data_IF_801242679689
#
_entry.id   IF_801242679689
#
_cell.length_a   1.000
_cell.length_b   1.000
_cell.length_c   1.000
_cell.angle_alpha   90.00
_cell.angle_beta   90.00
_cell.angle_gamma   90.00
#
_symmetry.space_group_name_H-M   'P 1'
#
loop_
_entity.id
_entity.type
_entity.pdbx_description
1 polymer ?
#
# COMPACT_ATOMS: atom_id res chain seq x y z
N UNK A 1 -12.25 -69.57 5.51
CA UNK A 1 -13.07 -69.70 7.28
C UNK A 1 -12.26 -68.33 7.65
N UNK A 2 -13.11 -67.90 8.32
CA UNK A 2 -13.03 -66.31 9.11
C UNK A 2 -12.07 -67.20 10.62
N UNK A 3 -10.92 -66.74 10.20
CA UNK A 3 -10.12 -66.84 12.03
C UNK A 3 -10.21 -65.36 12.53
N UNK A 4 -11.31 -65.54 13.72
CA UNK A 4 -11.03 -64.22 14.28
C UNK A 4 -9.68 -64.24 15.32
N UNK A 5 -8.70 -64.97 15.63
CA UNK A 5 -7.45 -64.90 16.01
C UNK A 5 -6.21 -64.01 15.03
N UNK A 6 -6.55 -64.09 14.13
CA UNK A 6 -5.34 -63.91 12.98
C UNK A 6 -6.53 -63.29 11.98
N UNK A 7 -6.89 -61.40 11.84
CA UNK A 7 -7.70 -60.87 11.27
C UNK A 7 -6.74 -60.16 10.14
N UNK A 8 -7.15 -60.75 9.02
CA UNK A 8 -6.51 -60.54 7.51
C UNK A 8 -6.78 -59.23 7.06
N UNK A 9 -6.38 -57.99 7.42
CA UNK A 9 -7.00 -56.96 6.77
C UNK A 9 -6.84 -56.87 5.26
N UNK A 10 -8.17 -56.87 4.35
CA UNK A 10 -7.95 -56.55 3.00
C UNK A 10 -8.05 -55.22 2.62
N UNK A 11 -6.84 -54.59 2.15
CA UNK A 11 -7.31 -52.88 1.99
C UNK A 11 -8.39 -53.17 0.64
N UNK A 12 -9.72 -52.32 0.67
CA UNK A 12 -10.41 -52.16 -0.34
C UNK A 12 -9.52 -50.47 -1.23
N UNK A 13 -10.53 -50.38 -2.46
CA UNK A 13 -10.21 -49.02 -3.10
C UNK A 13 -10.32 -48.08 -2.35
N UNK A 14 -11.49 -48.44 -1.43
CA UNK A 14 -11.30 -46.64 -0.67
C UNK A 14 -10.54 -46.54 0.20
N UNK A 15 -9.69 -47.64 0.77
CA UNK A 15 -8.41 -47.18 1.83
C UNK A 15 -7.12 -46.85 0.77
N UNK A 16 -7.26 -46.74 -0.19
CA UNK A 16 -6.28 -46.67 -0.78
C UNK A 16 -6.15 -44.74 -0.98
N UNK A 17 -5.02 -44.06 -0.08
CA UNK A 17 -4.58 -42.92 0.04
C UNK A 17 -3.80 -42.53 -1.18
N UNK A 18 -3.70 -42.34 -1.73
CA UNK A 18 -2.58 -41.75 -2.35
C UNK A 18 -2.13 -40.20 -2.33
N UNK A 19 -0.62 -40.18 -2.17
CA UNK A 19 -0.42 -38.89 -1.78
C UNK A 19 0.00 -38.19 -3.63
N UNK A 20 -0.77 -36.55 -3.16
CA UNK A 20 -0.84 -35.95 -4.34
C UNK A 20 0.27 -34.80 -3.92
N UNK A 21 1.04 -34.66 -4.79
CA UNK A 21 1.86 -33.27 -4.81
C UNK A 21 0.69 -32.15 -5.31
N UNK A 22 0.38 -31.22 -4.24
CA UNK A 22 -0.15 -29.80 -5.17
C UNK A 22 1.02 -28.82 -5.12
N UNK A 23 1.15 -28.14 -6.06
CA UNK A 23 1.80 -26.82 -6.46
C UNK A 23 1.40 -26.03 -5.47
N UNK A 24 1.97 -25.72 -3.97
CA UNK A 24 1.18 -24.64 -3.04
C UNK A 24 2.45 -23.71 -3.46
N UNK A 25 1.74 -22.84 -4.32
CA UNK A 25 2.94 -21.45 -4.63
C UNK A 25 3.22 -20.49 -3.20
N UNK A 26 4.20 -20.69 -2.39
CA UNK A 26 4.64 -20.07 -1.58
C UNK A 26 4.23 -18.36 -1.96
N UNK A 27 3.44 -17.91 -1.05
CA UNK A 27 3.68 -16.50 -1.27
C UNK A 27 4.75 -16.35 -1.19
N UNK A 28 5.12 -15.14 -2.11
CA UNK A 28 6.82 -14.20 -1.83
C UNK A 28 6.27 -13.99 -0.34
N UNK A 29 7.26 -14.32 0.03
CA UNK A 29 7.82 -13.83 1.75
C UNK A 29 8.12 -12.41 2.11
N UNK A 30 8.52 -11.84 0.85
CA UNK A 30 9.57 -10.32 0.51
C UNK A 30 8.30 -9.13 0.48
N UNK A 31 8.21 -8.07 1.15
CA UNK A 31 7.41 -7.08 0.86
C UNK A 31 8.33 -6.25 0.46
N UNK A 32 8.62 -5.18 0.19
CA UNK A 32 8.58 -3.76 -0.17
C UNK A 32 7.75 -2.82 0.17
N UNK A 33 7.72 -1.70 1.46
CA UNK A 33 6.55 -0.94 1.18
C UNK A 33 7.07 0.59 1.24
N UNK A 34 6.59 1.41 0.62
CA UNK A 34 7.15 2.72 0.19
C UNK A 34 6.23 3.91 0.96
N UNK A 35 6.72 4.15 1.74
CA UNK A 35 5.55 5.37 2.49
C UNK A 35 6.17 6.90 2.31
N UNK A 36 5.19 7.33 1.54
CA UNK A 36 5.03 9.31 0.62
C UNK A 36 4.28 10.05 1.51
N UNK A 37 4.83 10.90 2.27
CA UNK A 37 4.18 11.95 3.24
C UNK A 37 4.07 13.19 2.34
N UNK A 38 3.05 13.93 2.26
CA UNK A 38 3.45 15.30 1.67
C UNK A 38 3.50 16.51 3.80
N UNK A 39 4.83 17.11 3.24
CA UNK A 39 5.47 17.66 4.52
C UNK A 39 4.99 19.69 3.68
N UNK A 40 4.13 19.74 2.80
CA UNK A 40 4.11 20.75 2.38
C UNK A 40 3.43 21.62 3.49
N UNK A 41 2.87 23.15 3.67
CA UNK A 41 2.53 24.41 4.60
C UNK A 41 1.11 24.48 5.06
N UNK A 42 0.51 23.82 4.20
CA UNK A 42 -1.52 23.07 4.62
C UNK A 42 -0.95 21.96 5.54
N UNK A 43 0.07 21.15 5.32
CA UNK A 43 0.38 19.83 6.00
C UNK A 43 0.48 20.12 7.60
N UNK A 44 -0.25 20.87 8.64
CA UNK A 44 0.43 20.85 9.91
C UNK A 44 0.78 19.75 10.96
N UNK A 45 1.16 19.84 11.79
CA UNK A 45 1.68 19.03 12.95
C UNK A 45 0.61 17.86 13.34
N UNK A 46 -0.67 18.69 13.59
CA UNK A 46 -1.82 16.98 13.98
C UNK A 46 -1.33 16.37 12.64
N UNK A 47 -1.88 16.87 11.33
CA UNK A 47 -2.12 16.18 10.25
C UNK A 47 -0.61 14.93 10.20
N UNK A 48 0.33 15.53 9.67
CA UNK A 48 1.69 14.95 10.28
C UNK A 48 1.64 14.01 11.50
N UNK A 49 1.07 13.85 12.94
CA UNK A 49 1.01 12.91 13.67
C UNK A 49 -0.30 12.29 13.19
N UNK A 50 -1.31 12.49 12.07
CA UNK A 50 -2.52 11.61 12.00
C UNK A 50 -1.23 10.32 11.09
N UNK A 51 -0.86 11.34 9.97
CA UNK A 51 -0.03 10.10 8.69
C UNK A 51 1.03 9.41 10.11
N UNK A 52 1.51 9.70 10.83
CA UNK A 52 2.63 9.09 11.29
C UNK A 52 2.21 7.73 11.93
N UNK A 53 0.84 8.24 12.62
CA UNK A 53 0.43 7.05 13.82
C UNK A 53 -0.07 6.00 12.60
N UNK A 54 -0.53 6.01 11.46
CA UNK A 54 -1.43 5.21 10.32
C UNK A 54 -0.26 5.37 9.65
N UNK A 55 0.75 5.61 9.47
CA UNK A 55 2.12 4.63 8.65
C UNK A 55 2.66 3.01 10.22
N UNK A 56 2.62 4.00 11.26
CA UNK A 56 2.86 2.82 12.43
C UNK A 56 2.06 1.50 12.41
N UNK A 57 0.84 1.73 12.24
CA UNK A 57 -0.26 1.03 12.27
C UNK A 57 -0.62 -0.04 10.99
N UNK A 58 -0.31 0.43 9.53
CA UNK A 58 0.33 -0.05 8.48
C UNK A 58 1.58 -1.00 8.64
N UNK A 59 2.79 -0.57 9.16
CA UNK A 59 4.03 -1.39 9.73
C UNK A 59 3.68 -2.56 10.44
N UNK A 60 3.15 -2.51 10.81
CA UNK A 60 2.91 -3.14 12.08
C UNK A 60 2.20 -4.53 12.29
N UNK A 61 0.94 -4.27 11.14
CA UNK A 61 0.01 -5.29 10.10
C UNK A 61 1.03 -5.61 9.46
N UNK A 62 1.68 -5.02 8.37
CA UNK A 62 2.20 -5.51 7.31
C UNK A 62 3.54 -6.67 7.73
N UNK A 63 3.92 -6.80 9.36
CA UNK A 63 5.42 -6.76 9.71
C UNK A 63 4.65 -8.34 10.59
N UNK A 64 3.72 -8.51 10.68
CA UNK A 64 2.96 -9.47 11.15
C UNK A 64 2.53 -10.71 10.14
N UNK A 65 2.50 -9.80 8.98
CA UNK A 65 2.31 -10.92 7.33
C UNK A 65 2.90 -11.35 6.42
N UNK A 66 4.01 -10.72 7.22
CA UNK A 66 5.83 -10.95 5.77
C UNK A 66 6.72 -10.95 6.74
N UNK A 67 7.78 -12.10 6.19
CA UNK A 67 9.00 -12.79 6.93
C UNK A 67 9.84 -11.02 6.50
N UNK A 68 10.15 -11.06 5.67
CA UNK A 68 11.15 -10.23 4.76
C UNK A 68 10.39 -8.68 4.85
N UNK A 69 10.40 -7.23 5.36
CA UNK A 69 9.85 -6.43 5.10
C UNK A 69 11.13 -5.36 5.11
N UNK A 70 11.06 -4.84 3.89
CA UNK A 70 12.03 -3.32 3.66
C UNK A 70 10.82 -2.06 3.16
N UNK A 71 11.28 -1.18 4.24
CA UNK A 71 10.12 0.11 4.51
C UNK A 71 11.38 0.97 3.66
N UNK A 72 10.39 1.45 2.89
CA UNK A 72 11.58 2.89 2.28
C UNK A 72 10.55 4.24 2.33
N UNK A 73 10.87 5.37 2.34
CA UNK A 73 10.51 7.01 3.08
C UNK A 73 11.04 8.19 2.13
N UNK A 74 9.46 8.76 1.51
CA UNK A 74 9.81 9.56 0.60
C UNK A 74 9.15 10.68 1.12
N UNK A 75 9.39 11.55 1.70
CA UNK A 75 8.65 13.27 2.05
C UNK A 75 8.49 14.00 0.33
N UNK A 76 8.20 14.86 0.47
CA UNK A 76 7.59 15.32 -0.48
C UNK A 76 6.95 16.78 -0.35
N UNK A 77 7.45 18.10 -0.80
CA UNK A 77 6.87 19.33 -1.08
C UNK A 77 6.51 19.28 -2.51
N UNK A 78 7.18 20.76 -2.86
CA UNK A 78 7.55 21.33 -4.60
C UNK A 78 8.29 19.95 -5.38
N UNK A 79 9.42 19.49 -4.09
CA UNK A 79 9.95 18.31 -4.99
C UNK A 79 10.08 17.14 -3.90
N UNK A 80 10.38 15.84 -3.98
CA UNK A 80 10.43 14.72 -3.46
C UNK A 80 11.38 14.09 -3.10
N UNK A 81 12.07 13.70 -2.24
CA UNK A 81 13.10 12.95 -1.72
C UNK A 81 13.00 11.70 -1.13
N UNK A 82 14.25 10.31 -0.63
CA UNK A 82 14.07 9.53 -0.23
C UNK A 82 14.77 9.66 0.97
N UNK A 83 13.84 9.84 2.43
CA UNK A 83 14.88 9.94 3.68
C UNK A 83 14.64 8.83 4.10
N UNK A 84 15.60 8.91 5.06
CA UNK A 84 15.34 7.75 6.63
C UNK A 84 14.11 7.74 7.41
N UNK A 85 13.54 6.56 8.17
CA UNK A 85 12.68 6.44 9.05
C UNK A 85 13.11 7.70 9.99
N UNK A 86 13.82 8.29 10.61
CA UNK A 86 14.15 9.22 11.76
C UNK A 86 13.50 10.72 10.54
N UNK A 87 14.16 10.89 9.46
CA UNK A 87 13.90 12.25 8.85
C UNK A 87 12.09 12.15 8.69
N UNK A 88 12.20 11.04 8.09
CA UNK A 88 10.15 11.14 8.08
C UNK A 88 8.95 11.45 9.06
N UNK A 89 9.52 10.69 10.04
CA UNK A 89 8.95 11.15 11.23
C UNK A 89 9.14 12.44 11.78
N UNK A 90 9.93 13.16 11.31
CA UNK A 90 10.25 14.36 12.07
C UNK A 90 10.55 15.74 11.28
N UNK A 91 10.24 15.20 9.89
CA UNK A 91 10.06 16.11 8.78
C UNK A 91 9.50 17.46 9.26
N UNK A 92 9.72 18.50 8.69
CA UNK A 92 8.99 19.59 9.01
C UNK A 92 9.36 21.09 8.04
N UNK A 93 8.57 20.59 6.85
CA UNK A 93 8.40 22.04 5.60
C UNK A 93 7.76 22.96 5.59
N UNK A 94 7.81 23.80 4.92
CA UNK A 94 7.11 24.76 4.79
C UNK A 94 6.47 25.56 3.31
N UNK A 95 7.06 24.42 1.98
CA UNK A 95 6.82 24.65 0.58
C UNK A 95 5.25 24.27 0.13
N UNK A 96 5.45 24.68 -0.98
CA UNK A 96 3.83 24.51 -1.73
C UNK A 96 4.15 22.83 -1.83
N UNK A 97 2.68 22.43 -2.65
CA UNK A 97 2.84 20.60 -3.00
C UNK A 97 2.83 20.80 -4.47
N UNK A 98 3.35 19.83 -4.88
CA UNK A 98 3.44 19.01 -6.35
C UNK A 98 3.41 17.77 -5.84
N UNK A 99 2.27 16.56 -5.77
CA UNK A 99 2.29 15.68 -5.44
C UNK A 99 2.75 15.04 -6.64
N UNK A 100 2.86 14.98 -8.05
CA UNK A 100 3.45 13.78 -9.03
C UNK A 100 5.02 14.09 -8.77
N UNK A 101 5.98 15.00 -8.24
CA UNK A 101 7.09 14.56 -7.77
C UNK A 101 7.58 13.54 -6.80
N UNK A 102 6.24 13.36 -5.47
CA UNK A 102 6.32 11.41 -4.92
C UNK A 102 6.76 10.57 -5.83
N UNK A 103 5.70 10.21 -6.78
CA UNK A 103 4.94 9.17 -7.62
C UNK A 103 6.30 9.21 -8.49
N UNK A 104 6.44 10.50 -9.14
CA UNK A 104 8.20 10.38 -10.36
C UNK A 104 9.17 9.48 -9.08
N UNK A 105 9.30 10.03 -7.72
CA UNK A 105 10.83 9.73 -6.76
C UNK A 105 10.22 8.31 -6.48
N UNK A 106 9.01 7.82 -6.47
CA UNK A 106 8.88 6.13 -6.45
C UNK A 106 8.67 5.42 -7.48
N UNK A 107 8.56 6.05 -8.25
CA UNK A 107 8.75 5.27 -9.52
C UNK A 107 10.49 5.25 -10.43
N UNK A 108 10.77 5.77 -9.74
CA UNK A 108 12.97 5.82 -9.63
C UNK A 108 13.14 4.66 -8.80
N UNK A 109 12.65 4.90 -7.43
CA UNK A 109 13.16 4.07 -6.53
C UNK A 109 12.57 2.28 -6.64
N UNK A 110 11.66 2.39 -6.80
CA UNK A 110 10.85 0.98 -7.73
C UNK A 110 11.81 0.10 -8.56
N UNK A 111 12.01 1.37 -9.50
CA UNK A 111 12.58 0.61 -10.92
C UNK A 111 14.04 0.38 -10.51
N UNK A 112 15.21 1.15 -9.65
CA UNK A 112 16.28 0.71 -9.01
C UNK A 112 16.66 -0.37 -8.01
N UNK A 113 15.52 -0.70 -7.33
CA UNK A 113 15.46 -1.39 -6.43
C UNK A 113 14.62 -2.86 -5.88
N UNK A 114 13.36 -2.73 -6.72
CA UNK A 114 12.19 -4.24 -6.14
C UNK A 114 11.71 -4.58 -7.70
N UNK A 115 12.18 -5.62 -8.27
CA UNK A 115 11.15 -6.65 -9.23
C UNK A 115 9.93 -6.93 -9.17
N UNK A 116 8.77 -6.15 -9.37
CA UNK A 116 7.34 -7.00 -8.77
C UNK A 116 7.53 -8.15 -9.18
N UNK A 117 7.81 -9.23 -9.84
CA UNK A 117 8.10 -10.27 -9.97
C UNK A 117 8.43 -11.34 -8.26
N UNK A 118 9.59 -10.79 -7.41
CA UNK A 118 10.36 -11.07 -6.41
C UNK A 118 9.69 -10.32 -5.09
N UNK A 119 9.17 -9.10 -5.32
CA UNK A 119 8.68 -8.17 -4.41
C UNK A 119 6.92 -7.95 -4.35
N UNK A 120 6.36 -8.57 -3.20
CA UNK A 120 5.14 -7.96 -2.99
C UNK A 120 5.46 -6.24 -2.61
N UNK A 121 4.63 -5.45 -3.76
CA UNK A 121 4.73 -4.10 -3.16
C UNK A 121 4.07 -3.17 -2.85
N UNK A 122 3.76 -2.39 -1.80
CA UNK A 122 3.11 -1.51 -1.05
C UNK A 122 3.19 -0.07 -1.19
N UNK A 123 2.17 0.85 -1.84
CA UNK A 123 2.43 2.11 -1.74
C UNK A 123 1.57 3.27 -0.93
N UNK A 124 1.91 3.78 0.08
CA UNK A 124 1.03 4.95 0.62
C UNK A 124 1.33 6.29 0.55
N UNK A 125 0.34 6.52 0.00
CA UNK A 125 0.35 7.87 -0.10
C UNK A 125 -0.33 8.75 0.69
N UNK A 126 0.03 9.71 1.46
CA UNK A 126 -0.91 10.75 2.48
C UNK A 126 -0.43 12.23 2.76
N UNK A 127 -1.17 12.86 2.30
CA UNK A 127 -1.65 13.93 1.95
C UNK A 127 -2.85 14.92 2.11
N UNK A 128 -3.01 16.00 2.33
CA UNK A 128 -4.26 16.80 2.43
C UNK A 128 -5.07 17.11 1.28
N UNK A 129 -4.38 16.21 0.21
CA UNK A 129 -4.78 16.39 -1.16
C UNK A 129 -4.92 18.06 -2.18
N UNK A 130 -4.13 18.83 -1.21
CA UNK A 130 -3.99 19.74 -2.17
C UNK A 130 -2.28 19.52 -3.15
N UNK A 131 -3.24 19.97 -4.50
CA UNK A 131 -1.73 19.95 -5.18
C UNK A 131 -1.57 21.31 -6.52
N UNK A 132 -0.57 21.40 -6.86
CA UNK A 132 -0.21 22.62 -7.40
C UNK A 132 -0.45 22.96 -8.23
N UNK A 133 -1.56 22.14 -9.49
CA UNK A 133 -2.00 22.56 -10.62
C UNK A 133 -2.77 21.31 -11.03
N UNK A 134 -4.02 21.43 -12.35
CA UNK A 134 -4.16 20.79 -12.95
C UNK A 134 -3.63 19.97 -13.62
N UNK A 135 -2.94 20.63 -14.24
CA UNK A 135 -1.84 20.10 -15.06
C UNK A 135 -0.88 18.93 -14.53
N UNK A 136 -0.41 19.04 -13.04
CA UNK A 136 -0.29 18.30 -12.26
C UNK A 136 -0.69 17.00 -12.06
N UNK A 137 -1.94 17.33 -11.48
CA UNK A 137 -3.29 16.33 -11.37
C UNK A 137 -2.99 15.30 -12.10
N UNK A 138 -2.94 15.17 -13.65
CA UNK A 138 -3.11 15.10 -15.19
C UNK A 138 -2.10 14.16 -14.94
N UNK A 139 -0.67 14.69 -14.40
CA UNK A 139 0.69 13.84 -14.24
C UNK A 139 0.53 12.79 -13.17
N UNK A 140 -0.14 13.03 -12.66
CA UNK A 140 -0.03 11.78 -10.87
C UNK A 140 -0.71 10.92 -11.78
N UNK A 141 -2.60 10.76 -12.30
CA UNK A 141 -2.89 9.90 -13.09
C UNK A 141 -2.15 9.40 -13.77
N UNK A 142 -1.27 10.12 -15.00
CA UNK A 142 -1.07 9.28 -15.80
C UNK A 142 0.46 8.34 -15.25
N UNK A 143 1.31 8.91 -14.61
CA UNK A 143 2.25 7.94 -13.69
C UNK A 143 1.62 6.77 -13.14
N UNK A 144 0.56 6.84 -12.33
CA UNK A 144 -0.34 6.02 -11.53
C UNK A 144 -0.57 4.74 -12.77
N UNK A 145 -1.58 5.15 -13.19
CA UNK A 145 -1.93 4.48 -14.40
C UNK A 145 -1.02 3.29 -14.99
N UNK A 146 0.29 3.91 -15.54
CA UNK A 146 1.29 3.56 -16.17
C UNK A 146 2.62 3.48 -15.67
N UNK A 147 2.64 3.83 -14.91
CA UNK A 147 3.92 3.12 -14.05
C UNK A 147 3.79 2.60 -12.62
N UNK A 148 2.80 3.14 -11.80
CA UNK A 148 2.57 2.82 -10.27
C UNK A 148 2.06 1.30 -9.93
N UNK A 149 0.65 1.42 -10.74
CA UNK A 149 -0.72 0.50 -10.47
C UNK A 149 -0.50 -0.99 -10.93
N UNK A 150 0.65 -0.68 -12.20
CA UNK A 150 1.19 -2.26 -12.70
C UNK A 150 2.16 -2.60 -12.49
N UNK A 151 2.96 -2.05 -11.85
CA UNK A 151 4.56 -2.43 -10.47
C UNK A 151 3.92 -2.49 -8.84
N UNK A 152 3.05 -2.38 -8.59
CA UNK A 152 2.45 -2.35 -6.99
C UNK A 152 1.44 -3.74 -6.54
N UNK A 153 1.48 -4.24 -5.79
CA UNK A 153 0.43 -5.06 -5.47
C UNK A 153 -1.23 -4.04 -5.00
N UNK A 154 -0.36 -2.88 -4.52
CA UNK A 154 -1.69 -2.53 -3.95
C UNK A 154 -1.25 -0.76 -3.71
N UNK A 155 -1.89 0.79 -4.07
CA UNK A 155 -1.54 1.95 -3.93
C UNK A 155 -2.65 2.23 -2.80
N UNK A 156 -2.49 2.49 -1.65
CA UNK A 156 -3.45 3.14 -0.80
C UNK A 156 -2.91 4.56 -0.53
N UNK A 157 -4.26 5.44 -1.16
CA UNK A 157 -4.34 6.86 -0.43
C UNK A 157 -4.72 7.51 0.49
N UNK A 158 -4.06 8.05 1.32
CA UNK A 158 -4.97 8.71 2.27
C UNK A 158 -5.11 10.04 2.66
N UNK A 159 -6.25 10.46 2.07
CA UNK A 159 -6.61 12.21 2.44
C UNK A 159 -7.02 12.66 4.05
N UNK A 160 -5.45 13.31 4.47
CA UNK A 160 -5.50 13.50 6.08
C UNK A 160 -6.51 14.87 5.85
N UNK A 161 -7.15 14.88 6.50
CA UNK A 161 -7.80 16.60 6.80
C UNK A 161 -7.36 18.06 7.08
N UNK A 162 -6.96 18.95 6.36
CA UNK A 162 -6.84 20.59 6.73
C UNK A 162 -7.22 21.49 6.43
N UNK A 163 -7.44 22.62 7.63
CA UNK A 163 -8.24 23.27 7.65
C UNK A 163 -7.53 24.25 6.43
N UNK A 164 -6.18 24.15 5.64
CA UNK A 164 -5.81 25.22 4.73
C UNK A 164 -5.96 24.48 3.53
N UNK A 165 -5.84 22.81 3.18
CA UNK A 165 -5.47 22.16 1.67
C UNK A 165 -7.34 22.31 1.67
N UNK A 166 -7.26 21.89 0.08
CA UNK A 166 -8.19 21.81 -0.65
C UNK A 166 -8.70 20.65 -0.82
N UNK A 167 -8.14 19.13 -0.37
CA UNK A 167 -8.72 18.27 -0.41
C UNK A 167 -9.28 17.69 -1.87
N UNK A 168 -8.49 18.44 -3.23
CA UNK A 168 -9.51 18.09 -4.40
C UNK A 168 -8.29 17.04 -5.09
N UNK A 169 -7.77 16.38 -4.62
CA UNK A 169 -6.41 15.28 -5.10
C UNK A 169 -7.65 13.84 -4.87
N UNK A 170 -8.38 13.87 -4.23
CA UNK A 170 -8.62 12.57 -3.53
C UNK A 170 -10.54 12.76 -4.76
N UNK A 171 -10.78 13.73 -5.10
CA UNK A 171 -11.60 13.76 -6.16
C UNK A 171 -11.16 13.56 -7.17
N UNK A 172 -9.94 13.90 -7.73
CA UNK A 172 -9.25 13.81 -9.34
C UNK A 172 -9.08 11.91 -9.28
N UNK A 173 -8.41 11.15 -8.40
CA UNK A 173 -8.30 10.07 -8.07
C UNK A 173 -9.56 9.16 -7.88
N UNK A 174 -10.57 9.63 -7.53
CA UNK A 174 -12.11 8.91 -7.65
C UNK A 174 -12.86 8.91 -8.86
N UNK A 175 -12.58 10.20 -9.69
CA UNK A 175 -12.65 10.81 -11.42
C UNK A 175 -11.75 9.94 -11.92
N UNK A 176 -10.71 9.74 -12.11
CA UNK A 176 -9.89 9.00 -13.23
C UNK A 176 -9.76 7.29 -12.77
N UNK A 177 -10.06 6.95 -11.79
CA UNK A 177 -10.36 5.34 -11.11
C UNK A 177 -11.41 4.73 -10.21
N UNK A 178 -12.52 5.14 -11.27
CA UNK A 178 -14.04 5.14 -10.55
C UNK A 178 -14.21 3.59 -9.71
N UNK A 179 -13.55 2.81 -10.10
CA UNK A 179 -13.66 1.28 -9.40
C UNK A 179 -12.45 0.57 -8.69
N UNK A 180 -11.36 1.70 -8.41
CA UNK A 180 -9.96 1.55 -8.09
C UNK A 180 -9.79 0.51 -8.97
N UNK A 181 -8.84 0.64 -10.06
CA UNK A 181 -8.14 -0.42 -10.85
C UNK A 181 -8.23 -1.90 -10.17
N UNK A 182 -9.11 -2.65 -10.68
CA UNK A 182 -9.70 -3.53 -10.03
C UNK A 182 -8.98 -5.13 -11.38
N UNK A 183 -8.09 -5.24 -10.45
CA UNK A 183 -6.98 -6.63 -11.64
C UNK A 183 -7.81 -8.02 -10.91
N UNK A 184 -7.72 -9.33 -11.79
CA UNK A 184 -8.22 -10.64 -10.88
C UNK A 184 -8.63 -11.00 -9.50
N UNK A 185 -7.43 -10.20 -8.93
CA UNK A 185 -7.32 -10.09 -7.22
C UNK A 185 -7.81 -8.78 -6.35
N UNK A 186 -8.40 -8.16 -7.05
CA UNK A 186 -8.92 -6.77 -6.48
C UNK A 186 -8.70 -5.52 -6.64
N UNK A 187 -8.84 -4.57 -5.95
CA UNK A 187 -8.98 -3.04 -6.25
C UNK A 187 -7.37 -2.84 -5.91
N UNK A 188 -6.25 -2.38 -6.97
CA UNK A 188 -4.97 -1.74 -6.23
C UNK A 188 -4.70 -0.67 -5.78
N UNK A 189 -6.10 0.17 -6.39
CA UNK A 189 -5.98 1.99 -6.10
C UNK A 189 -7.24 1.73 -5.07
N UNK A 190 -6.57 2.06 -3.31
CA UNK A 190 -7.75 2.18 -2.68
C UNK A 190 -7.14 3.34 -2.08
N UNK A 191 -8.47 4.10 -1.67
CA UNK A 191 -8.70 5.82 -1.22
C UNK A 191 -9.25 5.34 0.39
N UNK A 192 -8.72 6.41 1.12
CA UNK A 192 -9.51 6.65 2.44
C UNK A 192 -9.08 7.93 2.87
N UNK A 193 -9.83 8.71 3.99
CA UNK A 193 -9.86 9.45 4.77
C UNK A 193 -9.99 10.09 5.73
N UNK A 194 -9.23 10.50 6.27
CA UNK A 194 -9.14 10.84 7.86
C UNK A 194 -9.05 12.38 8.68
N UNK A 195 -9.74 12.40 9.09
CA UNK A 195 -10.09 14.18 9.55
C UNK A 195 -9.89 13.73 11.55
N UNK A 196 -9.31 12.90 12.08
CA UNK A 196 -8.97 12.56 13.72
C UNK A 196 -8.45 11.30 13.67
N UNK A 197 -8.16 10.74 14.98
CA UNK A 197 -7.86 9.82 14.85
C UNK A 197 -8.28 8.34 14.94
N UNK A 198 -9.85 8.53 15.42
CA UNK A 198 -10.54 7.41 15.47
C UNK A 198 -11.39 7.22 14.31
N UNK A 199 -10.76 8.02 12.77
CA UNK A 199 -10.89 7.80 11.56
C UNK A 199 -9.61 6.64 11.09
N UNK A 200 -8.59 6.26 11.28
CA UNK A 200 -7.66 5.74 11.59
C UNK A 200 -7.96 4.58 10.87
N UNK A 201 -8.68 3.68 12.26
CA UNK A 201 -9.28 2.31 12.32
C UNK A 201 -9.94 2.10 10.87
N UNK A 202 -10.88 3.09 10.27
CA UNK A 202 -11.70 2.28 9.03
C UNK A 202 -11.35 2.62 8.06
N UNK A 203 -9.78 3.92 8.14
CA UNK A 203 -8.64 3.73 7.20
C UNK A 203 -7.86 2.24 6.83
N UNK A 204 -7.39 1.96 8.10
CA UNK A 204 -6.71 0.49 8.08
C UNK A 204 -7.69 -0.66 7.28
N UNK A 205 -9.15 -0.65 8.03
CA UNK A 205 -9.88 -1.73 7.23
C UNK A 205 -9.94 -1.63 5.56
N UNK A 206 -9.97 -0.15 5.12
CA UNK A 206 -10.33 -0.01 3.75
C UNK A 206 -9.23 -0.65 3.11
N UNK A 207 -7.51 -0.80 3.46
CA UNK A 207 -6.50 -1.04 2.61
C UNK A 207 -6.14 -2.55 3.19
N UNK A 208 -6.89 -2.71 3.70
CA UNK A 208 -6.39 -4.36 4.50
C UNK A 208 -7.66 -5.25 4.00
N UNK A 209 -8.78 -4.88 3.76
CA UNK A 209 -10.18 -5.57 3.54
C UNK A 209 -9.98 -6.63 2.06
N UNK A 210 -9.05 -5.88 1.32
CA UNK A 210 -9.02 -6.05 0.00
C UNK A 210 -7.94 -6.79 -0.03
N UNK A 211 -7.07 -7.25 0.93
CA UNK A 211 -5.47 -8.27 1.03
C UNK A 211 -5.98 -9.89 1.52
N UNK A 212 -7.17 -9.94 1.05
CA UNK A 212 -8.08 -11.08 1.68
C UNK A 212 -8.74 -12.28 0.78
#
# INVERSE_FOLDING_TARGET
MYDPEHPVVVPIRNDLRFRSWNEVKKPQSNAAIVYMMDVSGSMGDEQKELVRLEAFWIDAWLRRNYEGIESRYIVHDVRASEVDKKTFFSAREDGGTRISSAFQCCEELLKAHYDPNDWNIYLFHFSDGDNSSEADNRLCVKILDQQLLPNCNMFGYCQVTSAYGSGSFLNVLREAFPRGLADQDGPKLLTSKVDNRDDIYDSLRTFFKAGR
#
